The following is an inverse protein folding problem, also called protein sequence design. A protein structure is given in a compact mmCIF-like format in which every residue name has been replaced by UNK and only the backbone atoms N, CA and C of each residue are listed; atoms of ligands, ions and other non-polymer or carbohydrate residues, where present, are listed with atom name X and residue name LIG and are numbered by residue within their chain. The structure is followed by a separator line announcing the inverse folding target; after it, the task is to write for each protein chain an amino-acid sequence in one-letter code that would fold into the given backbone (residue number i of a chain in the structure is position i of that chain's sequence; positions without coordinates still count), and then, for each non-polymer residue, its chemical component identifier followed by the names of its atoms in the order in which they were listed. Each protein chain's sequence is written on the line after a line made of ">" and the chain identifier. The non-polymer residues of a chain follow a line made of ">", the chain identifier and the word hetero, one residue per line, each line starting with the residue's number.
data_IF_626206166471
#
_entry.id   IF_626206166471
#
_cell.length_a   1.000
_cell.length_b   1.000
_cell.length_c   1.000
_cell.angle_alpha   90.00
_cell.angle_beta   90.00
_cell.angle_gamma   90.00
#
_symmetry.space_group_name_H-M   'P 1'
#
loop_
_entity.id
_entity.type
_entity.pdbx_description
1 polymer ?
#
# COMPACT_ATOMS: atom_id res chain seq x y z
N UNK A 1 2.78 35.19 -24.71
CA UNK A 1 2.93 34.46 -22.81
C UNK A 1 1.49 33.81 -23.01
N UNK A 2 0.59 34.24 -23.05
CA UNK A 2 -1.04 33.62 -22.72
C UNK A 2 -1.07 32.21 -22.94
N UNK A 3 -0.29 31.56 -23.92
CA UNK A 3 -0.52 29.49 -24.23
C UNK A 3 0.35 29.26 -23.21
N UNK A 4 1.31 29.77 -23.35
CA UNK A 4 2.07 29.41 -21.67
C UNK A 4 1.88 29.00 -20.67
N UNK A 5 1.22 30.20 -20.31
CA UNK A 5 1.08 30.67 -18.98
C UNK A 5 -0.55 29.67 -18.36
N UNK A 6 -1.30 29.72 -19.42
CA UNK A 6 -2.48 28.76 -19.52
C UNK A 6 -1.73 27.08 -19.45
N UNK A 7 -1.01 26.74 -20.37
CA UNK A 7 -0.31 25.42 -20.17
C UNK A 7 0.16 25.02 -18.76
N UNK A 8 0.59 26.25 -18.05
CA UNK A 8 1.20 26.12 -16.73
C UNK A 8 0.37 25.67 -15.88
N UNK A 9 -0.98 26.41 -15.97
CA UNK A 9 -1.66 26.81 -14.82
C UNK A 9 -2.56 25.34 -15.28
N UNK A 10 -2.89 24.81 -16.16
CA UNK A 10 -3.70 23.62 -16.55
C UNK A 10 -2.63 22.48 -15.86
N UNK A 11 -1.64 22.18 -16.04
CA UNK A 11 -0.13 21.22 -15.82
C UNK A 11 -0.51 21.27 -14.12
N UNK A 12 -0.40 22.68 -12.97
CA UNK A 12 -0.53 22.77 -11.72
C UNK A 12 -1.54 22.15 -11.26
N UNK A 13 -2.53 22.69 -12.13
CA UNK A 13 -4.03 21.75 -11.82
C UNK A 13 -3.82 20.42 -12.06
N UNK A 14 -3.46 19.90 -12.73
CA UNK A 14 -3.16 18.28 -12.64
C UNK A 14 -2.41 17.64 -11.70
N UNK A 15 -1.19 18.56 -11.55
CA UNK A 15 -0.65 18.32 -10.30
C UNK A 15 -1.30 18.29 -8.83
N UNK A 16 -2.19 19.09 -8.73
CA UNK A 16 -3.47 19.11 -7.41
C UNK A 16 -3.73 18.19 -7.37
N UNK A 17 -4.76 18.07 -8.36
CA UNK A 17 -5.26 17.11 -8.35
C UNK A 17 -4.75 15.06 -7.94
N UNK A 18 -3.84 15.08 -8.73
CA UNK A 18 -2.91 13.88 -8.18
C UNK A 18 -2.25 13.96 -7.05
N UNK A 19 -2.13 15.11 -6.52
CA UNK A 19 -1.37 15.14 -4.88
C UNK A 19 -2.76 15.17 -3.92
N UNK A 20 -3.71 15.29 -4.65
CA UNK A 20 -5.09 15.37 -3.59
C UNK A 20 -5.68 13.73 -3.46
N UNK A 21 -5.69 13.23 -5.30
CA UNK A 21 -5.59 11.80 -4.58
C UNK A 21 -4.83 10.47 -4.00
N UNK A 22 -3.50 11.79 -3.90
CA UNK A 22 -2.34 10.54 -3.11
C UNK A 22 -2.77 10.71 -1.88
N UNK A 23 -3.21 12.11 -1.11
CA UNK A 23 -3.71 12.24 -0.03
C UNK A 23 -5.24 11.51 0.66
N UNK A 24 -6.07 11.55 -0.46
CA UNK A 24 -7.43 10.87 -0.23
C UNK A 24 -7.13 8.94 -0.53
N UNK A 25 -6.12 8.40 -0.70
CA UNK A 25 -5.69 7.20 -0.64
C UNK A 25 -5.10 7.00 0.52
N UNK A 26 -3.89 7.49 0.70
CA UNK A 26 -3.53 7.44 1.77
C UNK A 26 -4.01 7.28 2.73
N UNK A 27 -5.70 8.58 3.03
CA UNK A 27 -6.27 8.47 4.44
C UNK A 27 -6.90 7.51 4.25
N UNK A 28 -7.41 7.21 3.39
CA UNK A 28 -8.00 5.53 3.01
C UNK A 28 -7.36 4.28 3.78
N UNK A 29 -5.86 4.23 3.31
CA UNK A 29 -5.11 3.34 3.77
C UNK A 29 -5.12 3.15 5.40
N UNK A 30 -5.02 4.50 6.23
CA UNK A 30 -4.87 4.48 7.55
C UNK A 30 -6.20 4.19 8.05
N UNK A 31 -7.51 5.07 8.02
CA UNK A 31 -8.63 4.29 8.07
C UNK A 31 -9.06 2.97 8.14
N UNK A 32 -8.51 2.48 6.76
CA UNK A 32 -9.06 0.99 6.54
C UNK A 32 -8.08 0.14 7.73
N UNK A 33 -6.69 0.65 7.97
CA UNK A 33 -5.97 -0.07 8.71
C UNK A 33 -6.62 0.30 10.45
N UNK A 34 -6.84 1.47 10.79
CA UNK A 34 -7.51 1.20 11.92
C UNK A 34 -8.77 0.70 12.18
N UNK A 35 -9.73 0.74 11.52
CA UNK A 35 -11.08 -0.16 11.30
C UNK A 35 -10.37 -1.96 11.11
N UNK A 36 -10.08 -2.49 10.72
CA UNK A 36 -9.10 -3.66 11.15
C UNK A 36 -8.86 -4.31 12.26
N UNK A 37 -8.18 -2.62 12.66
CA UNK A 37 -7.24 -2.62 14.26
C UNK A 37 -8.81 -3.26 15.28
N UNK A 38 -9.75 -2.27 15.01
CA UNK A 38 -10.37 -2.25 16.15
C UNK A 38 -11.26 -3.41 15.93
N UNK A 39 -11.45 -3.87 14.31
CA UNK A 39 -12.30 -5.16 14.71
C UNK A 39 -11.70 -6.21 15.10
N UNK A 40 -10.38 -6.25 14.98
CA UNK A 40 -9.26 -8.03 15.29
C UNK A 40 -9.60 -7.48 17.03
N UNK A 41 -9.22 -6.14 17.71
CA UNK A 41 -9.11 -6.10 18.57
C UNK A 41 -10.38 -6.24 19.22
N UNK A 42 -11.72 -5.72 18.56
CA UNK A 42 -12.85 -6.37 19.23
C UNK A 42 -13.09 -7.76 19.58
N UNK A 43 -12.51 -8.38 18.06
CA UNK A 43 -12.58 -9.83 18.38
C UNK A 43 -12.10 -10.37 19.44
N UNK A 44 -10.49 -10.43 19.84
CA UNK A 44 -9.70 -11.12 20.64
C UNK A 44 -10.62 -10.59 22.05
N UNK A 45 -11.17 -9.44 22.25
CA UNK A 45 -11.97 -8.86 23.69
C UNK A 45 -13.21 -10.22 23.75
N UNK A 46 -13.77 -10.12 22.44
CA UNK A 46 -15.21 -10.95 22.83
C UNK A 46 -14.65 -12.69 23.06
N UNK A 47 -13.20 -13.18 22.81
CA UNK A 47 -12.98 -14.39 23.27
C UNK A 47 -13.86 -15.39 23.02
N UNK A 48 -14.71 -15.43 21.60
CA UNK A 48 -15.44 -16.72 21.50
C UNK A 48 -14.13 -17.47 20.52
N UNK A 49 -14.73 -18.92 20.32
CA UNK A 49 -13.77 -19.69 19.02
C UNK A 49 -13.98 -19.02 17.77
N UNK A 50 -15.28 -18.06 17.44
CA UNK A 50 -15.53 -18.03 16.11
C UNK A 50 -14.66 -16.62 15.96
N UNK A 51 -14.53 -15.83 17.08
CA UNK A 51 -14.05 -14.41 16.96
C UNK A 51 -12.70 -14.83 16.47
N UNK A 52 -11.99 -15.61 17.40
CA UNK A 52 -10.49 -15.66 17.32
C UNK A 52 -10.32 -16.42 16.12
N UNK A 53 -11.14 -17.48 15.56
CA UNK A 53 -11.16 -17.73 14.45
C UNK A 53 -10.87 -16.68 13.21
N UNK A 54 -11.67 -15.86 13.40
CA UNK A 54 -11.79 -14.44 12.09
C UNK A 54 -10.66 -13.78 12.33
N UNK A 55 -9.53 -13.59 13.41
CA UNK A 55 -8.95 -12.94 13.63
C UNK A 55 -7.58 -12.76 12.73
N UNK A 56 -7.04 -14.53 12.42
CA UNK A 56 -5.97 -14.42 11.50
C UNK A 56 -6.35 -14.56 10.11
N UNK A 57 -7.99 -14.50 9.53
CA UNK A 57 -8.30 -14.33 8.07
C UNK A 57 -8.51 -12.82 8.07
N UNK A 58 -8.72 -11.87 9.00
CA UNK A 58 -9.22 -10.74 9.02
C UNK A 58 -7.39 -9.81 8.80
N UNK A 59 -6.58 -9.99 9.67
CA UNK A 59 -4.84 -9.80 9.57
C UNK A 59 -4.76 -9.95 7.72
N UNK A 60 -5.08 -11.28 7.36
CA UNK A 60 -4.62 -11.47 6.21
C UNK A 60 -5.08 -10.79 5.05
N UNK A 61 -6.41 -10.51 5.21
CA UNK A 61 -7.47 -9.31 4.21
C UNK A 61 -7.08 -7.88 4.51
N UNK A 62 -6.51 -7.54 5.69
CA UNK A 62 -5.97 -6.22 5.96
C UNK A 62 -4.78 -6.08 5.05
N UNK A 63 -3.70 -6.91 4.93
CA UNK A 63 -2.80 -7.10 4.54
C UNK A 63 -2.97 -6.88 2.71
N UNK A 64 -3.89 -7.22 2.12
CA UNK A 64 -4.59 -7.62 1.02
C UNK A 64 -4.64 -6.12 0.35
N UNK A 65 -5.75 -6.02 1.47
CA UNK A 65 -6.30 -4.15 0.73
C UNK A 65 -4.90 -3.38 1.11
N UNK A 66 -4.18 -3.03 2.22
CA UNK A 66 -3.05 -2.71 2.26
C UNK A 66 -2.36 -2.50 1.36
N UNK A 67 -2.05 -3.37 0.61
CA UNK A 67 -1.29 -3.88 -0.76
C UNK A 67 -2.04 -3.03 -1.41
N UNK A 68 -2.98 -2.91 -1.89
CA UNK A 68 -4.15 -2.41 -2.98
C UNK A 68 -4.36 -0.10 -2.86
N UNK A 69 -4.40 -0.02 -1.44
CA UNK A 69 -4.13 0.92 -1.18
C UNK A 69 -2.94 2.01 -1.51
N UNK A 70 -1.77 0.68 -0.90
CA UNK A 70 -0.97 1.42 -1.28
C UNK A 70 0.44 1.63 -2.98
N UNK A 71 -0.66 0.59 -3.73
CA UNK A 71 -0.27 1.00 -5.33
C UNK A 71 -1.14 2.01 -5.64
N UNK A 72 -2.40 2.56 -5.00
CA UNK A 72 -3.38 3.82 -5.97
C UNK A 72 -2.30 5.07 -5.35
N UNK A 73 -1.60 5.05 -4.17
CA UNK A 73 -0.91 5.81 -3.51
C UNK A 73 0.54 6.36 -4.47
N UNK A 74 1.53 4.80 -5.09
CA UNK A 74 2.36 4.43 -5.76
C UNK A 74 1.60 5.28 -7.60
N UNK A 75 0.93 5.25 -7.84
CA UNK A 75 0.28 5.30 -9.04
C UNK A 75 0.12 6.77 -8.72
N UNK A 76 -0.32 7.32 -7.87
CA UNK A 76 -0.78 9.23 -7.74
C UNK A 76 0.50 9.79 -7.91
N UNK A 77 1.74 9.46 -7.15
CA UNK A 77 3.03 9.56 -6.96
C UNK A 77 3.77 9.81 -8.18
N UNK A 78 4.27 8.60 -9.28
CA UNK A 78 4.66 8.11 -10.42
C UNK A 78 3.63 9.00 -11.58
N UNK A 79 2.19 9.76 -11.28
CA UNK A 79 1.97 11.13 -12.28
C UNK A 79 1.75 12.30 -11.66
N UNK A 80 2.40 12.78 -10.25
CA UNK A 80 2.72 13.65 -10.20
C UNK A 80 3.87 14.16 -10.42
N UNK A 81 5.03 13.11 -10.22
CA UNK A 81 6.45 13.01 -10.83
C UNK A 81 6.45 13.44 -12.26
N UNK A 82 5.48 12.95 -13.07
CA UNK A 82 5.92 13.07 -14.72
C UNK A 82 5.54 14.78 -14.74
N UNK A 83 4.20 14.74 -14.38
CA UNK A 83 4.07 16.48 -14.23
C UNK A 83 4.50 17.18 -13.58
N UNK A 84 5.31 16.75 -12.48
CA UNK A 84 6.29 18.22 -11.78
C UNK A 84 7.79 18.42 -12.94
N UNK A 85 8.11 17.05 -13.27
CA UNK A 85 9.18 16.83 -14.35
C UNK A 85 9.11 17.83 -15.50
N UNK A 86 7.99 17.96 -16.14
CA UNK A 86 7.28 18.77 -17.13
C UNK A 86 6.86 20.29 -16.84
N UNK A 87 6.96 20.50 -15.41
CA UNK A 87 6.32 21.96 -14.71
C UNK A 87 7.91 22.80 -14.69
N UNK A 88 8.82 21.73 -14.01
CA UNK A 88 10.65 21.76 -13.73
C UNK A 88 11.29 21.98 -15.56
N UNK A 89 10.65 21.28 -16.56
CA UNK A 89 11.58 21.56 -17.70
C UNK A 89 11.18 23.43 -18.11
N UNK A 90 9.82 23.65 -17.66
CA UNK A 90 9.04 24.70 -18.64
C UNK A 90 9.52 25.99 -17.99
N UNK A 91 9.76 26.14 -16.90
CA UNK A 91 9.39 27.21 -15.75
C UNK A 91 11.08 27.60 -15.16
N UNK A 92 12.23 26.17 -15.56
CA UNK A 92 13.37 26.51 -15.21
C UNK A 92 13.28 25.19 -14.13
N UNK A 93 15.08 24.56 -13.81
CA UNK A 93 15.21 23.61 -13.39
C UNK A 93 15.06 23.64 -11.67
N UNK A 94 14.27 22.67 -11.30
CA UNK A 94 14.36 22.18 -9.94
C UNK A 94 13.67 23.06 -9.24
N UNK A 95 12.42 23.93 -9.56
CA UNK A 95 11.46 24.63 -8.69
C UNK A 95 10.79 23.91 -8.17
N UNK A 96 10.23 22.99 -8.57
CA UNK A 96 9.09 21.96 -7.70
C UNK A 96 9.96 20.71 -7.38
N UNK A 97 9.98 20.46 -6.04
CA UNK A 97 10.78 19.46 -5.63
C UNK A 97 9.88 18.31 -4.52
N UNK A 98 8.90 18.40 -4.63
CA UNK A 98 8.20 17.62 -4.47
C UNK A 98 8.08 15.92 -4.30
N UNK A 99 8.56 15.93 -5.76
CA UNK A 99 8.68 14.19 -5.53
C UNK A 99 9.96 13.79 -5.38
N UNK A 100 10.77 14.14 -5.56
CA UNK A 100 12.27 13.78 -4.86
C UNK A 100 12.26 14.11 -3.34
N UNK A 101 11.49 14.83 -2.67
CA UNK A 101 11.37 14.86 -1.14
C UNK A 101 10.33 13.42 -0.47
N UNK A 102 9.41 13.29 -1.48
CA UNK A 102 8.89 12.08 -1.32
C UNK A 102 9.43 10.85 -1.59
N UNK A 103 10.48 10.56 -2.75
CA UNK A 103 11.37 9.57 -2.82
C UNK A 103 12.46 9.45 -1.52
N UNK A 104 13.00 9.95 -1.18
CA UNK A 104 13.91 10.18 0.29
C UNK A 104 12.66 9.86 1.00
N UNK A 105 11.70 10.46 1.55
CA UNK A 105 10.87 10.54 2.95
C UNK A 105 10.15 8.79 2.97
N UNK A 106 9.86 8.74 2.09
CA UNK A 106 9.22 7.28 1.70
C UNK A 106 9.98 6.20 1.32
N UNK A 107 10.16 6.03 -0.07
CA UNK A 107 11.20 4.87 -0.82
C UNK A 107 11.57 5.54 -1.97
N UNK A 108 12.31 5.23 -3.19
CA UNK A 108 12.10 5.94 -4.67
C UNK A 108 11.05 4.94 -5.12
N UNK A 109 10.38 5.83 -6.10
CA UNK A 109 9.57 5.16 -6.83
C UNK A 109 9.56 3.80 -7.70
N UNK A 110 10.64 3.78 -7.84
CA UNK A 110 11.33 2.71 -9.25
C UNK A 110 12.25 1.94 -8.41
N UNK A 111 12.38 1.73 -7.42
CA UNK A 111 12.67 0.61 -5.99
C UNK A 111 12.19 -0.84 -6.22
N UNK A 112 12.63 -1.92 -6.45
CA UNK A 112 11.56 -2.93 -6.13
C UNK A 112 11.52 -3.41 -4.90
N UNK A 113 10.19 -3.28 -4.38
CA UNK A 113 9.59 -3.48 -3.19
C UNK A 113 8.87 -4.56 -2.61
N UNK A 114 8.01 -4.76 -1.71
CA UNK A 114 7.40 -5.63 -1.35
C UNK A 114 6.15 -4.91 -0.03
N UNK A 115 4.94 -4.27 -0.87
CA UNK A 115 4.01 -3.25 -0.11
C UNK A 115 5.05 -1.57 0.11
N UNK A 116 4.88 -1.14 1.41
CA UNK A 116 5.84 -0.43 1.52
C UNK A 116 7.28 -0.31 1.96
N UNK A 117 7.54 -2.02 2.27
CA UNK A 117 8.71 -2.09 2.56
C UNK A 117 10.14 -2.31 1.03
N UNK A 118 11.20 -1.76 1.38
CA UNK A 118 12.52 -1.53 0.20
C UNK A 118 13.79 -2.61 1.05
N UNK A 119 13.92 -4.16 0.74
CA UNK A 119 14.50 -4.84 1.70
C UNK A 119 16.42 -3.99 1.37
N UNK A 120 16.79 -3.44 0.29
CA UNK A 120 17.88 -2.39 0.10
C UNK A 120 18.52 -1.27 0.98
N UNK A 121 17.33 -0.31 1.58
CA UNK A 121 16.86 0.44 2.76
C UNK A 121 16.29 0.27 3.98
N UNK A 122 16.01 -0.88 4.79
CA UNK A 122 14.85 -1.46 5.67
C UNK A 122 14.47 -0.47 6.78
N UNK A 123 15.83 0.47 7.01
CA UNK A 123 15.97 1.62 7.90
C UNK A 123 14.82 2.97 7.75
N UNK A 124 14.70 2.92 6.40
CA UNK A 124 14.05 4.30 5.85
C UNK A 124 12.88 4.16 6.88
N UNK A 125 12.31 5.59 7.28
CA UNK A 125 10.62 5.21 7.69
C UNK A 125 9.54 4.74 7.35
N UNK A 126 9.46 4.88 6.14
CA UNK A 126 8.40 3.97 5.98
C UNK A 126 8.40 2.41 5.81
N UNK A 127 9.98 2.11 5.35
CA UNK A 127 10.06 0.33 5.34
C UNK A 127 9.99 0.24 6.98
N UNK A 128 10.34 0.80 7.90
CA UNK A 128 10.54 0.22 9.38
C UNK A 128 9.43 0.49 9.78
N UNK A 129 8.12 1.71 9.58
CA UNK A 129 6.72 1.82 9.74
C UNK A 129 5.91 0.43 9.02
N UNK A 130 6.31 0.08 7.97
CA UNK A 130 5.49 -1.18 7.76
C UNK A 130 5.94 -2.37 8.25
N UNK A 131 7.11 -2.60 8.46
CA UNK A 131 7.58 -3.77 9.43
C UNK A 131 7.04 -3.97 11.28
N UNK A 132 6.76 -2.35 11.45
CA UNK A 132 6.48 -2.25 12.78
C UNK A 132 4.45 -2.88 12.96
N UNK A 133 4.24 -2.57 11.77
CA UNK A 133 2.91 -2.81 11.53
C UNK A 133 2.53 -4.69 10.68
N UNK A 134 3.46 -5.18 9.84
CA UNK A 134 3.33 -6.55 10.39
C UNK A 134 3.90 -7.19 11.24
N UNK A 135 4.74 -6.85 11.68
CA UNK A 135 5.07 -7.63 13.37
C UNK A 135 3.93 -7.57 14.14
N UNK A 136 3.12 -6.54 14.43
CA UNK A 136 1.66 -5.95 14.88
C UNK A 136 0.70 -7.03 14.78
N UNK A 137 0.53 -7.29 13.12
CA UNK A 137 -0.23 -7.86 12.49
C UNK A 137 -0.21 -9.31 12.90
N UNK A 138 0.90 -10.04 12.49
CA UNK A 138 1.71 -10.86 13.05
C UNK A 138 1.44 -11.71 14.62
N UNK A 139 1.69 -10.72 14.87
CA UNK A 139 1.54 -10.78 17.17
C UNK A 139 0.02 -10.89 16.75
N UNK A 140 -1.01 -10.57 16.40
CA UNK A 140 -2.32 -10.48 16.64
C UNK A 140 -2.96 -11.85 16.52
N UNK A 141 -2.49 -12.34 15.03
CA UNK A 141 -2.62 -13.37 14.49
C UNK A 141 -2.23 -14.91 15.17
N UNK A 142 -1.00 -14.78 15.54
CA UNK A 142 -0.55 -15.74 16.42
C UNK A 142 -1.43 -15.80 17.93
N UNK A 143 -1.46 -14.67 18.45
CA UNK A 143 -1.92 -14.50 19.90
C UNK A 143 -3.66 -14.90 19.78
N UNK A 144 -3.99 -14.66 18.46
CA UNK A 144 -5.61 -15.40 18.50
C UNK A 144 -5.26 -16.87 18.17
N UNK A 145 -4.46 -17.29 17.34
CA UNK A 145 -4.21 -19.31 17.14
C UNK A 145 -3.69 -19.76 18.37
N UNK A 146 -2.56 -18.66 19.20
CA UNK A 146 -2.55 -19.75 20.41
C UNK A 146 -3.32 -20.18 21.79
N UNK A 147 -4.45 -18.91 21.47
CA UNK A 147 -6.39 -19.19 22.12
C UNK A 147 -6.66 -20.33 21.34
N UNK A 148 -7.00 -20.27 20.52
CA UNK A 148 -7.78 -20.82 19.59
C UNK A 148 -7.45 -22.43 19.37
N UNK A 149 -5.99 -22.90 19.14
CA UNK A 149 -6.29 -24.24 18.81
C UNK A 149 -6.42 -25.36 19.95
N UNK A 150 -5.95 -24.73 20.94
CA UNK A 150 -6.57 -25.70 21.84
C UNK A 150 -7.96 -25.62 22.83
N UNK A 151 -8.73 -25.15 22.02
CA UNK A 151 -10.22 -25.03 21.84
C UNK A 151 -10.75 -26.07 20.86
N UNK A 152 -10.20 -25.97 19.46
CA UNK A 152 -10.33 -27.12 18.62
C UNK A 152 -9.97 -28.42 18.22
N UNK A 153 -9.03 -29.01 19.41
CA UNK A 153 -9.13 -30.23 19.36
C UNK A 153 -8.35 -30.81 17.79
N UNK A 154 -9.07 -31.64 17.05
CA UNK A 154 -8.84 -32.45 16.38
C UNK A 154 -9.48 -31.14 14.94
N UNK A 155 -10.03 -30.61 15.21
CA UNK A 155 -10.48 -29.55 14.08
C UNK A 155 -9.35 -28.50 14.03
N UNK A 156 -8.72 -28.21 14.43
CA UNK A 156 -7.24 -27.50 14.22
C UNK A 156 -6.71 -27.68 13.17
N UNK A 157 -6.30 -28.57 12.35
CA UNK A 157 -5.63 -29.23 12.01
C UNK A 157 -6.60 -28.58 9.80
N UNK A 158 -8.02 -28.96 10.44
CA UNK A 158 -8.75 -28.33 9.06
C UNK A 158 -8.78 -26.75 8.69
N UNK A 159 -8.42 -26.34 10.24
CA UNK A 159 -8.74 -24.15 10.25
C UNK A 159 -7.40 -24.62 9.78
N UNK A 160 -6.35 -24.77 10.55
CA UNK A 160 -5.12 -24.76 9.94
C UNK A 160 -4.62 -24.41 8.16
N UNK A 161 -5.63 -25.51 7.86
CA UNK A 161 -5.34 -25.95 6.36
C UNK A 161 -5.71 -24.81 5.71
N UNK A 162 -7.05 -24.29 6.01
CA UNK A 162 -8.28 -23.20 5.25
C UNK A 162 -7.51 -21.80 5.52
N UNK A 163 -6.72 -21.59 6.72
CA UNK A 163 -5.96 -20.33 6.81
C UNK A 163 -4.48 -20.31 5.77
N UNK A 164 -4.45 -21.52 5.37
CA UNK A 164 -3.42 -21.64 4.46
C UNK A 164 -3.52 -21.35 3.33
N UNK A 165 -4.78 -22.11 2.79
CA UNK A 165 -5.49 -21.79 1.27
C UNK A 165 -6.11 -20.18 1.24
N UNK A 166 -6.44 -19.78 2.01
CA UNK A 166 -6.78 -18.09 2.26
C UNK A 166 -5.58 -17.51 2.06
N UNK A 167 -4.56 -17.53 2.99
CA UNK A 167 -3.24 -16.89 2.39
C UNK A 167 -2.80 -16.76 1.43
N UNK A 168 -2.76 -18.26 1.36
CA UNK A 168 -1.98 -18.50 -0.44
C UNK A 168 -2.93 -17.96 -1.70
N UNK A 169 -4.62 -18.30 -1.60
CA UNK A 169 -5.17 -17.16 -2.59
C UNK A 169 -4.46 -15.91 -2.24
N UNK A 170 -5.18 -15.23 -1.16
CA UNK A 170 -4.49 -13.71 -1.31
C UNK A 170 -3.03 -13.41 -1.63
N UNK A 171 -2.23 -14.16 -1.39
CA UNK A 171 -0.88 -14.12 -2.30
C UNK A 171 -0.97 -14.07 -3.66
N UNK A 172 -1.75 -15.43 -3.66
CA UNK A 172 -1.65 -15.57 -5.45
C UNK A 172 -2.58 -14.21 -6.35
N UNK A 173 -3.49 -13.84 -5.83
CA UNK A 173 -3.83 -12.73 -6.31
C UNK A 173 -2.85 -11.78 -6.47
N UNK A 174 -2.51 -10.94 -5.57
CA UNK A 174 -1.88 -10.02 -5.50
C UNK A 174 -0.14 -10.49 -6.22
N UNK A 175 0.01 -11.55 -6.35
CA UNK A 175 1.14 -12.08 -7.12
C UNK A 175 1.40 -11.71 -8.84
N UNK A 176 -0.56 -12.41 -8.89
CA UNK A 176 -0.91 -12.26 -10.32
C UNK A 176 -1.29 -10.63 -11.08
N UNK A 177 -2.03 -9.92 -9.90
CA UNK A 177 -2.05 -8.79 -10.16
C UNK A 177 -0.85 -7.64 -10.35
N UNK A 178 0.61 -8.05 -9.64
CA UNK A 178 1.51 -6.68 -8.89
C UNK A 178 2.45 -7.98 -9.94
N UNK A 179 2.53 -8.64 -9.74
CA UNK A 179 4.06 -9.50 -10.32
C UNK A 179 4.27 -9.22 -12.14
N UNK A 180 3.54 -8.80 -12.96
CA UNK A 180 3.35 -8.18 -14.31
C UNK A 180 3.75 -7.14 -14.41
N UNK A 181 3.81 -6.03 -13.18
CA UNK A 181 3.81 -4.79 -13.44
C UNK A 181 3.20 -3.88 -14.65
N UNK A 182 2.00 -4.50 -15.19
CA UNK A 182 1.39 -3.93 -16.38
C UNK A 182 1.27 -2.85 -16.63
N UNK A 183 0.50 -2.14 -15.35
CA UNK A 183 -0.04 -0.84 -15.17
C UNK A 183 1.09 0.03 -15.15
N UNK A 184 1.86 -0.40 -14.58
CA UNK A 184 3.40 0.29 -14.64
C UNK A 184 3.40 0.77 -16.16
N UNK A 185 4.12 -0.27 -16.46
CA UNK A 185 4.30 -0.63 -18.23
C UNK A 185 3.34 0.38 -19.26
N UNK A 186 2.34 0.19 -18.46
CA UNK A 186 1.14 0.89 -19.76
C UNK A 186 1.18 2.20 -19.56
N UNK A 187 1.30 2.90 -18.22
CA UNK A 187 1.83 4.00 -17.99
C UNK A 187 2.87 4.67 -18.20
N UNK A 188 3.89 4.08 -18.06
CA UNK A 188 5.53 4.40 -19.13
C UNK A 188 5.46 4.12 -20.46
N UNK A 189 4.10 3.46 -20.88
CA UNK A 189 4.60 4.20 -22.50
C UNK A 189 3.55 4.97 -22.91
N UNK A 190 2.45 5.09 -22.03
CA UNK A 190 1.89 6.59 -22.60
C UNK A 190 2.50 7.71 -22.03
N UNK A 191 3.72 7.78 -21.21
CA UNK A 191 3.98 8.86 -20.52
C UNK A 191 5.33 9.15 -21.80
N UNK A 192 6.29 8.15 -21.80
CA UNK A 192 7.08 7.62 -23.03
C UNK A 192 6.59 8.35 -24.69
N UNK A 193 4.90 8.79 -25.08
CA UNK A 193 4.40 8.90 -26.12
C UNK A 193 3.54 10.12 -26.47
N UNK A 194 3.67 10.68 -25.22
CA UNK A 194 3.25 12.42 -24.90
C UNK A 194 4.46 13.62 -24.53
N UNK A 195 5.21 12.72 -24.15
CA UNK A 195 6.76 13.56 -23.69
C UNK A 195 7.60 13.82 -25.10
#
# INVERSE_FOLDING_TARGET
>A
MAKAELKISLWMEQLRRMREMQYAYHKKFFHGLYFFLAVVIGCLLWDSPVSLALVPLLVITAGTQSCFYLHFVDFARIHARFVEGRLNRTLGKGILVGSEIEDLYFYPIDASKIGGFVPTTPIRFFSFFTLHWVVLWLGLAAFALWRLLPMMGPCGKHYLFLLGLWATLNCAYLAWFFGKARDRREMDSFFKKSS
#
